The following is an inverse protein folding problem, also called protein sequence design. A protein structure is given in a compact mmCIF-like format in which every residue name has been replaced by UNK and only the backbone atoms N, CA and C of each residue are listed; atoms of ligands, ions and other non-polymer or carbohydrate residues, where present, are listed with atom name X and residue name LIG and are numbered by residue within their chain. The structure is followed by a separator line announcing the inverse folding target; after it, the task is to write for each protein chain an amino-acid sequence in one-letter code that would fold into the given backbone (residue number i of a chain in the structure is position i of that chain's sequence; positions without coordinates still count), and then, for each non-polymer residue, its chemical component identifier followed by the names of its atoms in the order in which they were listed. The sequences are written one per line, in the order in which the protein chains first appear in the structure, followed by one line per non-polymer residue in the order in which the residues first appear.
data_IF_862586796954
#
_entry.id   IF_862586796954
#
_cell.length_a   1.000
_cell.length_b   1.000
_cell.length_c   1.000
_cell.angle_alpha   90.00
_cell.angle_beta   90.00
_cell.angle_gamma   90.00
#
_symmetry.space_group_name_H-M   'P 1'
#
loop_
_entity.id
_entity.type
_entity.pdbx_description
1 polymer ?
#
# COMPACT_ATOMS: atom_id res chain seq x y z
N UNK A 1 -10.27 -14.02 -7.55
CA UNK A 1 -10.56 -15.28 -6.41
C UNK A 1 -9.53 -14.75 -5.66
N UNK A 2 -10.29 -15.07 -4.35
CA UNK A 2 -8.67 -14.80 -3.15
C UNK A 2 -8.42 -16.49 -3.07
N UNK A 3 -6.89 -16.25 -2.69
CA UNK A 3 -6.85 -18.03 -2.44
C UNK A 3 -6.92 -18.04 -0.68
N UNK A 4 -7.03 -18.75 -0.40
CA UNK A 4 -6.93 -18.87 1.43
C UNK A 4 -6.22 -20.12 1.86
N UNK A 5 -5.41 -20.78 1.12
CA UNK A 5 -4.61 -21.87 1.24
C UNK A 5 -3.70 -22.57 0.50
N UNK A 6 -2.45 -22.85 0.36
CA UNK A 6 -1.79 -24.17 -0.31
C UNK A 6 -1.99 -25.27 0.27
N UNK A 7 -1.90 -26.38 -0.56
CA UNK A 7 -1.81 -27.51 -0.69
C UNK A 7 -0.79 -28.09 -1.47
N UNK A 8 0.17 -28.81 -0.80
CA UNK A 8 1.04 -29.40 -1.72
C UNK A 8 0.64 -30.71 -1.93
N UNK A 9 0.38 -31.30 -3.08
CA UNK A 9 0.32 -32.65 -3.40
C UNK A 9 1.30 -33.74 -4.61
N UNK A 10 1.76 -35.06 -3.81
CA UNK A 10 3.04 -35.66 -5.07
C UNK A 10 3.56 -34.46 -5.67
N UNK A 11 4.24 -33.95 -4.93
CA UNK A 11 5.25 -32.41 -5.27
C UNK A 11 5.26 -31.19 -5.49
N UNK A 12 3.62 -31.42 -6.40
CA UNK A 12 3.28 -29.54 -6.75
C UNK A 12 2.00 -29.25 -6.04
N UNK A 13 1.99 -27.80 -6.42
CA UNK A 13 1.34 -27.23 -5.52
C UNK A 13 0.38 -26.81 -6.19
N UNK A 14 -1.23 -26.67 -5.36
CA UNK A 14 -2.40 -27.01 -5.25
C UNK A 14 -3.34 -25.35 -4.48
N UNK A 15 -3.44 -24.30 -5.32
CA UNK A 15 -4.28 -23.52 -4.49
C UNK A 15 -5.73 -23.60 -4.04
N UNK A 16 -6.18 -23.56 -3.26
CA UNK A 16 -7.43 -23.34 -2.86
C UNK A 16 -8.38 -22.13 -2.68
N UNK A 17 -8.95 -21.72 -3.38
CA UNK A 17 -9.77 -20.37 -3.39
C UNK A 17 -10.86 -20.16 -2.58
N UNK A 18 -11.76 -19.07 -2.04
CA UNK A 18 -12.42 -19.04 -0.98
C UNK A 18 -13.91 -19.68 -1.36
N UNK A 19 -13.72 -20.37 -2.65
CA UNK A 19 -15.10 -21.08 -2.81
C UNK A 19 -14.83 -22.37 -2.75
N UNK A 20 -13.47 -22.83 -2.56
CA UNK A 20 -13.37 -24.02 -2.23
C UNK A 20 -12.78 -24.95 -3.62
N UNK A 21 -12.38 -23.98 -4.56
CA UNK A 21 -12.22 -24.50 -5.44
C UNK A 21 -10.64 -24.88 -5.63
N UNK A 22 -10.21 -25.94 -6.41
CA UNK A 22 -8.94 -26.50 -6.62
C UNK A 22 -8.40 -25.80 -7.73
N UNK A 23 -7.03 -24.95 -7.84
CA UNK A 23 -6.56 -24.35 -8.87
C UNK A 23 -4.87 -25.23 -8.84
N UNK A 24 -4.69 -25.59 -10.18
CA UNK A 24 -3.30 -25.98 -10.36
C UNK A 24 -3.59 -27.69 -11.06
N UNK A 25 -2.29 -28.53 -10.94
CA UNK A 25 -1.14 -28.08 -10.44
C UNK A 25 -0.44 -27.21 -10.58
N UNK A 26 0.78 -26.77 -10.26
CA UNK A 26 1.86 -26.02 -10.33
C UNK A 26 3.08 -26.73 -9.74
N UNK A 27 4.67 -26.62 -10.16
CA UNK A 27 5.78 -26.58 -10.14
C UNK A 27 5.75 -25.68 -8.91
N UNK A 28 6.14 -24.54 -8.82
CA UNK A 28 6.14 -23.54 -8.08
C UNK A 28 5.25 -22.39 -8.01
N UNK A 29 5.07 -21.75 -6.98
CA UNK A 29 4.41 -20.82 -6.16
C UNK A 29 4.86 -19.15 -5.68
N UNK A 30 4.81 -18.24 -6.39
CA UNK A 30 5.35 -17.11 -5.68
C UNK A 30 4.53 -16.43 -4.86
N UNK A 31 4.59 -16.43 -3.48
CA UNK A 31 3.24 -15.08 -2.86
C UNK A 31 3.96 -14.26 -2.83
N UNK A 32 3.05 -13.09 -3.39
CA UNK A 32 3.09 -12.00 -3.47
C UNK A 32 2.19 -10.62 -2.69
N UNK A 33 1.80 -11.16 -1.53
CA UNK A 33 0.47 -10.09 -0.92
C UNK A 33 1.59 -10.07 0.42
N UNK A 34 0.62 -8.90 1.20
CA UNK A 34 1.43 -8.18 2.10
C UNK A 34 1.65 -9.28 3.45
N UNK A 35 2.35 -9.51 4.39
CA UNK A 35 3.13 -10.61 5.49
C UNK A 35 1.91 -10.58 6.06
N UNK A 36 0.85 -10.16 6.58
CA UNK A 36 -0.58 -10.62 7.33
C UNK A 36 -1.55 -11.81 6.23
N UNK A 37 -1.01 -11.52 4.95
CA UNK A 37 -1.65 -12.34 3.94
C UNK A 37 -0.99 -13.27 3.74
N UNK A 38 0.28 -13.43 3.62
CA UNK A 38 1.33 -14.04 3.37
C UNK A 38 1.68 -15.78 4.49
N UNK A 39 1.49 -15.03 5.69
CA UNK A 39 1.61 -16.05 6.71
C UNK A 39 0.70 -16.81 7.06
N UNK A 40 -1.06 -16.89 6.63
CA UNK A 40 -1.63 -18.25 6.57
C UNK A 40 -1.42 -18.80 5.20
N UNK A 41 -0.95 -18.68 4.33
CA UNK A 41 -0.82 -19.45 3.02
C UNK A 41 0.39 -20.11 3.26
N UNK A 42 1.64 -19.65 4.16
CA UNK A 42 2.98 -20.22 4.43
C UNK A 42 2.80 -20.96 5.76
N UNK A 43 2.09 -21.57 6.23
CA UNK A 43 1.68 -22.45 7.49
C UNK A 43 2.34 -23.85 7.08
N UNK A 44 2.40 -24.43 5.86
CA UNK A 44 2.99 -25.67 5.79
C UNK A 44 5.07 -25.50 5.37
N UNK A 45 5.12 -23.74 5.66
CA UNK A 45 6.48 -24.00 5.08
C UNK A 45 7.46 -23.28 6.28
N UNK A 46 7.38 -23.95 7.39
CA UNK A 46 8.05 -23.20 8.98
C UNK A 46 9.40 -22.22 8.31
N UNK A 47 10.26 -22.14 7.85
CA UNK A 47 11.24 -21.24 7.19
C UNK A 47 10.50 -19.92 6.90
N UNK A 48 9.50 -19.75 6.44
CA UNK A 48 8.66 -18.61 5.37
C UNK A 48 7.69 -18.43 6.24
N UNK A 49 7.16 -19.25 7.29
CA UNK A 49 6.39 -18.42 8.43
C UNK A 49 6.23 -17.37 9.37
N UNK A 50 7.44 -18.00 9.87
CA UNK A 50 8.08 -17.08 10.94
C UNK A 50 8.58 -15.74 10.31
N UNK A 51 9.11 -15.56 9.28
CA UNK A 51 9.82 -14.12 8.46
C UNK A 51 8.46 -13.38 8.15
N UNK A 52 7.32 -14.14 7.54
CA UNK A 52 5.71 -13.53 7.46
C UNK A 52 4.90 -12.76 8.21
N UNK A 53 4.97 -13.69 9.80
CA UNK A 53 4.57 -13.36 10.93
C UNK A 53 4.74 -12.44 11.78
N UNK A 54 6.57 -12.36 11.40
CA UNK A 54 7.02 -11.34 12.29
C UNK A 54 6.52 -9.92 11.61
N UNK A 55 6.47 -9.73 10.33
CA UNK A 55 6.66 -9.01 9.63
C UNK A 55 4.82 -7.94 10.10
N UNK A 56 5.17 -6.48 10.16
CA UNK A 56 3.98 -5.99 10.59
C UNK A 56 3.78 -4.47 9.20
N UNK A 57 2.79 -4.06 8.61
CA UNK A 57 2.74 -3.21 7.63
C UNK A 57 1.64 -1.64 8.66
N UNK A 58 2.14 -0.64 7.96
CA UNK A 58 1.45 0.35 8.83
C UNK A 58 0.60 0.61 7.63
N UNK A 59 -0.56 1.25 7.90
CA UNK A 59 -1.76 1.85 7.04
C UNK A 59 -1.17 3.21 6.62
N UNK A 60 -2.05 3.67 5.58
CA UNK A 60 -2.66 4.61 4.61
C UNK A 60 -3.34 5.54 4.43
N UNK A 61 -3.90 6.53 4.17
CA UNK A 61 -4.74 7.18 3.76
C UNK A 61 -4.21 7.93 2.40
N UNK A 62 -4.86 7.77 1.36
CA UNK A 62 -4.25 8.57 -0.06
C UNK A 62 -5.75 9.25 -0.44
N UNK A 63 -5.30 10.50 -0.67
CA UNK A 63 -6.53 11.45 -1.82
C UNK A 63 -5.90 12.31 -2.63
N UNK A 64 -6.95 11.82 -3.58
CA UNK A 64 -6.58 12.22 -4.83
C UNK A 64 -7.59 13.33 -5.09
N UNK A 65 -7.30 14.66 -5.36
CA UNK A 65 -8.22 15.93 -5.64
C UNK A 65 -7.83 16.12 -7.18
N UNK A 66 -9.04 16.82 -7.91
CA UNK A 66 -8.58 18.21 -8.90
C UNK A 66 -9.02 19.50 -8.36
N UNK A 67 -8.58 20.19 -8.88
CA UNK A 67 -8.86 21.55 -8.32
C UNK A 67 -9.62 22.13 -9.51
N UNK A 68 -9.98 23.78 -9.47
CA UNK A 68 -10.74 24.01 -10.74
C UNK A 68 -10.28 25.15 -11.27
N UNK A 69 -8.62 25.40 -10.77
CA UNK A 69 -7.90 26.36 -11.20
C UNK A 69 -6.63 26.41 -10.94
N UNK A 70 -5.40 26.99 -10.96
CA UNK A 70 -3.74 26.38 -10.80
C UNK A 70 -3.74 27.22 -9.40
N UNK A 71 -3.24 26.36 -8.46
CA UNK A 71 -2.63 26.93 -7.30
C UNK A 71 -1.60 27.95 -7.20
N UNK A 72 -1.99 28.84 -6.84
CA UNK A 72 -0.49 29.85 -6.50
C UNK A 72 0.46 29.65 -5.66
N UNK A 73 0.99 28.08 -5.71
CA UNK A 73 2.53 27.54 -5.11
C UNK A 73 3.40 27.16 -6.11
N UNK A 74 4.68 27.53 -5.64
CA UNK A 74 5.60 27.31 -6.28
C UNK A 74 6.56 25.55 -5.90
N UNK A 75 5.28 24.99 -5.01
CA UNK A 75 6.05 23.41 -4.74
C UNK A 75 4.89 22.69 -5.80
N UNK A 76 6.20 21.66 -6.13
CA UNK A 76 5.56 20.32 -6.75
C UNK A 76 5.18 19.10 -6.06
N UNK A 77 5.62 18.85 -4.38
CA UNK A 77 5.90 18.08 -3.44
C UNK A 77 6.54 18.68 -2.43
N UNK A 78 5.88 18.22 -1.46
CA UNK A 78 6.41 18.56 -0.01
C UNK A 78 6.44 17.50 0.82
N UNK A 79 7.56 17.21 1.68
CA UNK A 79 7.34 15.82 2.66
C UNK A 79 6.80 17.00 3.85
N UNK A 80 6.05 16.37 4.37
CA UNK A 80 5.19 17.06 5.81
C UNK A 80 5.61 16.44 6.76
N UNK A 81 5.76 14.94 6.55
CA UNK A 81 6.16 14.24 8.11
C UNK A 81 5.34 14.70 9.57
N UNK A 82 4.40 15.40 9.61
CA UNK A 82 3.95 15.43 10.72
C UNK A 82 2.28 15.73 10.48
N UNK A 83 1.26 16.10 11.68
CA UNK A 83 0.01 15.97 11.43
C UNK A 83 -0.68 14.70 11.06
N UNK A 84 -1.83 15.16 10.42
CA UNK A 84 -2.38 14.25 9.21
C UNK A 84 -1.84 14.38 7.90
N UNK A 85 -0.80 14.76 7.75
CA UNK A 85 -0.31 14.54 6.27
C UNK A 85 1.40 14.14 6.21
N UNK A 86 1.86 12.78 5.50
CA UNK A 86 3.08 12.40 5.29
C UNK A 86 4.08 13.07 3.80
N UNK A 87 3.07 13.41 3.00
CA UNK A 87 3.39 13.80 1.93
C UNK A 87 2.45 14.21 0.88
N UNK A 88 2.50 15.71 0.04
CA UNK A 88 1.65 15.99 -0.96
C UNK A 88 2.16 16.03 -2.32
N UNK A 89 1.63 16.26 -3.17
CA UNK A 89 2.21 15.93 -4.11
C UNK A 89 1.37 16.74 -5.67
N UNK A 90 1.57 17.43 -6.65
CA UNK A 90 0.96 18.39 -8.07
C UNK A 90 1.49 17.22 -9.27
N UNK A 91 0.08 16.54 -9.63
CA UNK A 91 0.62 15.44 -10.76
C UNK A 91 1.13 16.24 -11.62
N UNK A 92 0.34 17.27 -12.11
CA UNK A 92 0.74 17.99 -13.02
C UNK A 92 2.32 18.10 -13.36
N UNK A 93 2.80 18.46 -12.40
CA UNK A 93 4.08 18.74 -12.55
C UNK A 93 5.41 17.18 -12.89
N UNK A 94 4.35 16.30 -12.86
CA UNK A 94 5.17 14.96 -13.50
C UNK A 94 4.80 14.65 -15.26
N UNK A 95 5.85 14.12 -15.42
CA UNK A 95 6.18 14.47 -17.22
C UNK A 95 4.71 13.50 -17.90
N UNK A 96 4.67 13.84 -19.03
CA UNK A 96 3.33 13.25 -19.51
C UNK A 96 1.98 13.18 -18.89
N UNK A 97 2.15 14.25 -18.01
CA UNK A 97 0.67 14.26 -17.34
C UNK A 97 0.24 15.72 -17.82
N UNK A 98 -1.50 15.45 -18.09
CA UNK A 98 -2.22 16.36 -18.30
C UNK A 98 -2.13 17.75 -17.48
N UNK A 99 -2.21 18.76 -17.92
CA UNK A 99 -1.94 20.29 -17.33
C UNK A 99 -3.30 20.55 -16.53
N UNK A 100 -3.19 19.85 -15.84
CA UNK A 100 -4.87 19.69 -14.43
C UNK A 100 -4.55 19.90 -13.49
N UNK A 101 -5.07 20.69 -12.49
CA UNK A 101 -4.26 21.03 -11.35
C UNK A 101 -4.68 19.35 -10.78
N UNK A 102 -4.09 18.47 -10.31
CA UNK A 102 -4.32 17.95 -9.71
C UNK A 102 -3.69 17.22 -8.59
N UNK A 103 -4.03 16.84 -7.29
CA UNK A 103 -3.43 16.67 -6.67
C UNK A 103 -3.88 15.37 -5.83
N UNK A 104 -2.14 14.60 -4.98
CA UNK A 104 -2.00 13.87 -4.34
C UNK A 104 -1.77 14.12 -2.56
N UNK A 105 -2.60 13.89 -2.08
CA UNK A 105 -1.93 14.15 -0.39
C UNK A 105 -2.12 12.40 0.40
N UNK A 106 -1.03 12.17 1.04
CA UNK A 106 -0.89 10.96 1.63
C UNK A 106 -1.03 11.27 3.32
N UNK A 107 -1.45 10.75 4.00
CA UNK A 107 -1.50 10.88 5.41
C UNK A 107 -0.30 9.67 6.48
N UNK A 108 -0.03 10.46 7.33
CA UNK A 108 0.74 9.88 8.30
C UNK A 108 0.62 8.52 8.60
N UNK A 109 1.16 7.56 8.93
CA UNK A 109 0.43 5.85 9.37
C UNK A 109 -0.31 6.47 10.73
N UNK A 110 0.08 6.88 11.49
CA UNK A 110 -0.12 7.14 12.96
C UNK A 110 -1.47 8.32 13.30
N UNK A 111 -2.01 8.94 11.87
CA UNK A 111 -2.85 9.46 11.90
C UNK A 111 -3.81 8.81 11.10
N UNK A 112 -3.28 7.58 9.79
CA UNK A 112 -4.57 6.74 9.10
C UNK A 112 -4.82 5.48 10.35
N UNK A 113 -3.73 5.44 11.53
CA UNK A 113 -4.64 4.28 12.42
C UNK A 113 -5.63 4.70 13.02
N UNK A 114 -5.05 5.92 13.55
CA UNK A 114 -6.45 6.96 14.35
C UNK A 114 -7.39 6.87 13.81
N UNK A 115 -7.86 6.90 12.72
CA UNK A 115 -8.74 7.33 11.24
C UNK A 115 -9.27 6.01 10.47
N UNK A 116 -9.02 4.99 11.30
CA UNK A 116 -9.03 3.89 9.90
C UNK A 116 -10.57 3.64 8.84
N UNK A 117 -11.25 3.79 10.57
CA UNK A 117 -13.02 3.63 10.08
C UNK A 117 -13.64 4.81 9.65
N UNK A 118 -13.17 6.35 9.55
CA UNK A 118 -13.98 6.91 9.65
C UNK A 118 -14.16 7.33 8.09
N UNK A 119 -15.13 7.64 8.20
CA UNK A 119 -15.93 8.43 6.17
C UNK A 119 -15.06 8.83 5.74
N UNK A 120 -14.79 8.29 4.42
CA UNK A 120 -14.13 9.01 3.55
C UNK A 120 -13.88 10.17 2.99
N UNK A 121 -15.23 11.23 3.30
CA UNK A 121 -15.69 12.57 3.45
C UNK A 121 -14.64 13.31 4.23
N UNK A 122 -14.51 12.66 5.67
CA UNK A 122 -14.04 13.14 6.60
C UNK A 122 -12.95 13.42 6.66
N UNK A 123 -12.24 12.32 5.91
CA UNK A 123 -10.41 11.99 5.56
C UNK A 123 -10.82 13.21 4.46
N UNK A 124 -11.07 13.07 3.49
CA UNK A 124 -10.64 14.26 2.46
C UNK A 124 -10.84 15.75 2.54
N UNK A 125 -11.76 15.73 3.96
CA UNK A 125 -12.06 17.61 4.15
C UNK A 125 -10.74 17.61 5.26
N UNK A 126 -10.06 16.38 6.20
CA UNK A 126 -9.33 16.57 7.25
C UNK A 126 -7.68 17.04 6.13
N UNK A 127 -7.57 15.99 5.17
CA UNK A 127 -6.34 16.23 4.20
C UNK A 127 -6.32 17.54 3.31
N UNK A 128 -7.13 17.88 2.67
CA UNK A 128 -7.16 19.25 1.95
C UNK A 128 -7.25 20.25 2.86
N UNK A 129 -7.81 20.91 4.15
CA UNK A 129 -7.76 21.54 5.33
C UNK A 129 -6.00 21.59 5.77
N UNK A 130 -5.59 20.40 5.93
CA UNK A 130 -4.36 20.65 6.32
C UNK A 130 -3.18 20.88 5.15
N UNK A 131 -3.51 20.42 3.73
CA UNK A 131 -2.60 21.03 2.80
C UNK A 131 -2.70 22.19 2.45
N UNK A 132 -3.69 22.96 3.18
CA UNK A 132 -4.10 24.41 3.09
C UNK A 132 -3.32 25.23 3.66
N UNK A 133 -2.95 24.54 5.09
CA UNK A 133 -2.29 24.61 6.33
C UNK A 133 -0.72 24.58 5.88
N UNK A 134 -0.52 24.00 5.65
CA UNK A 134 1.12 23.62 4.89
C UNK A 134 1.46 24.47 3.53
N UNK A 135 0.42 24.61 2.69
CA UNK A 135 0.64 25.62 1.79
C UNK A 135 0.59 27.02 2.36
N UNK A 136 0.32 27.17 3.09
CA UNK A 136 -0.28 28.44 3.60
C UNK A 136 -0.98 29.29 2.98
N UNK A 137 -2.19 28.68 2.20
CA UNK A 137 -2.95 29.37 1.17
C UNK A 137 -4.28 28.81 0.75
N UNK A 138 -5.12 29.12 0.58
CA UNK A 138 -6.50 28.49 0.58
C UNK A 138 -6.64 27.68 -0.12
N UNK A 139 -6.97 26.31 -0.11
CA UNK A 139 -7.65 25.38 -0.79
C UNK A 139 -9.02 25.56 -1.39
N UNK A 140 -9.33 26.02 -3.15
CA UNK A 140 -10.56 26.38 -3.33
C UNK A 140 -11.49 24.08 -3.01
N UNK A 141 -12.37 24.45 -3.22
CA UNK A 141 -13.67 22.89 -3.24
C UNK A 141 -12.86 22.53 -4.61
N UNK A 142 -12.68 21.06 -4.00
CA UNK A 142 -11.84 20.23 -5.54
C UNK A 142 -13.35 19.89 -6.01
N UNK A 143 -13.56 20.14 -7.37
CA UNK A 143 -14.41 19.97 -8.74
C UNK A 143 -13.88 18.00 -8.48
N UNK A 144 -13.34 17.08 -8.34
CA UNK A 144 -13.61 15.77 -7.96
C UNK A 144 -12.25 15.26 -6.71
N UNK A 145 -12.85 14.47 -5.63
CA UNK A 145 -12.30 13.99 -4.86
C UNK A 145 -12.59 12.60 -5.15
N UNK A 146 -11.57 11.72 -4.40
CA UNK A 146 -11.77 10.17 -3.68
C UNK A 146 -10.58 10.43 -2.67
N UNK A 147 -11.04 9.56 -1.89
CA UNK A 147 -10.21 9.25 -0.22
C UNK A 147 -9.87 7.61 -0.73
N UNK A 148 -8.72 6.91 -0.56
CA UNK A 148 -8.60 5.43 -0.50
C UNK A 148 -7.97 4.64 0.57
N UNK A 149 -8.37 3.81 1.55
CA UNK A 149 -7.64 3.36 2.59
C UNK A 149 -6.48 2.07 1.80
N UNK A 150 -5.60 2.18 2.52
CA UNK A 150 -4.40 1.24 2.16
C UNK A 150 -4.24 1.01 3.87
N UNK A 151 -4.61 -0.26 4.13
CA UNK A 151 -4.16 -1.54 5.26
C UNK A 151 -2.58 -1.17 5.08
N UNK A 152 -2.04 -1.74 4.32
CA UNK A 152 -0.97 -2.25 4.05
C UNK A 152 -0.11 -0.98 3.29
N UNK A 153 0.03 -0.56 3.78
CA UNK A 153 0.78 0.95 2.95
C UNK A 153 1.97 0.90 3.30
N UNK A 154 2.89 0.29 4.20
CA UNK A 154 4.69 0.39 4.37
C UNK A 154 4.79 -0.20 4.97
N UNK A 155 5.64 -1.32 5.12
CA UNK A 155 6.48 -2.02 5.98
C UNK A 155 6.63 -0.84 7.39
N UNK A 156 6.11 -1.52 8.76
CA UNK A 156 6.57 -0.76 9.87
C UNK A 156 7.80 -0.96 10.45
N UNK A 157 8.95 -1.77 9.49
CA UNK A 157 10.07 -1.90 9.71
C UNK A 157 10.81 -2.21 8.59
N UNK A 158 11.89 -1.58 8.71
CA UNK A 158 13.07 -1.81 7.41
C UNK A 158 13.41 -3.42 7.68
N UNK A 159 13.45 -4.48 5.81
CA UNK A 159 13.34 -5.38 6.00
C UNK A 159 14.68 -5.52 5.13
N UNK A 160 15.44 -6.41 4.84
CA UNK A 160 16.62 -6.73 3.80
C UNK A 160 16.84 -8.20 3.71
N UNK A 161 15.67 -8.66 3.75
CA UNK A 161 15.91 -10.21 3.31
C UNK A 161 15.94 -10.18 1.72
N UNK A 162 14.90 -8.85 0.94
CA UNK A 162 15.30 -9.35 -0.33
C UNK A 162 13.91 -10.44 -1.02
N UNK A 163 14.08 -11.40 -1.55
CA UNK A 163 12.97 -12.53 -1.45
C UNK A 163 13.40 -13.32 -0.41
N UNK A 164 12.21 -14.19 -0.02
CA UNK A 164 12.46 -15.13 1.20
C UNK A 164 11.90 -16.49 0.55
N UNK A 165 12.74 -17.51 0.18
CA UNK A 165 12.58 -18.93 -0.67
C UNK A 165 12.47 -20.00 0.09
N UNK A 166 11.64 -21.06 -0.43
CA UNK A 166 12.00 -22.74 -0.15
C UNK A 166 12.23 -23.19 -1.43
N UNK A 167 13.50 -23.11 -2.29
CA UNK A 167 13.40 -23.78 -3.01
C UNK A 167 13.41 -25.05 -3.54
N UNK A 168 13.51 -26.12 -2.40
CA UNK A 168 13.43 -27.74 -2.36
C UNK A 168 12.06 -28.02 -2.25
N UNK A 169 11.11 -26.91 -2.22
CA UNK A 169 9.33 -26.83 -2.03
C UNK A 169 8.83 -26.33 -3.43
N UNK A 170 9.66 -25.50 -4.26
CA UNK A 170 8.97 -24.97 -5.15
C UNK A 170 8.55 -23.34 -4.32
N UNK A 171 8.27 -22.94 -3.89
CA UNK A 171 7.80 -21.77 -3.23
C UNK A 171 8.86 -20.65 -2.91
N UNK A 172 8.52 -19.63 -3.14
CA UNK A 172 9.01 -18.33 -2.63
C UNK A 172 8.02 -17.03 -2.50
N UNK A 173 8.57 -16.28 -1.76
CA UNK A 173 7.81 -14.81 -1.16
C UNK A 173 8.39 -13.26 -1.35
N UNK A 174 7.80 -12.76 -2.14
CA UNK A 174 8.36 -11.40 -2.42
C UNK A 174 7.65 -10.39 -2.04
N UNK A 175 7.74 -8.87 -2.38
CA UNK A 175 6.90 -8.12 -1.88
C UNK A 175 7.90 -6.98 -1.37
N UNK A 176 7.33 -5.56 -1.17
CA UNK A 176 8.23 -4.14 -0.75
C UNK A 176 8.27 -4.47 0.48
N UNK A 177 7.55 -5.20 1.38
CA UNK A 177 7.90 -5.62 2.74
C UNK A 177 8.86 -6.42 3.29
N UNK A 178 9.44 -6.58 1.96
CA UNK A 178 10.67 -8.37 2.25
C UNK A 178 12.28 -7.05 1.96
N UNK A 179 11.90 -5.64 1.40
CA UNK A 179 13.28 -4.88 1.15
C UNK A 179 13.26 -3.40 0.96
N UNK A 180 12.62 -3.11 2.45
CA UNK A 180 12.84 -1.19 2.40
C UNK A 180 11.82 -0.63 2.24
N UNK A 181 10.79 -1.42 1.68
CA UNK A 181 9.31 -1.03 1.61
C UNK A 181 9.41 0.31 0.42
N UNK A 182 10.11 -0.09 -0.84
CA UNK A 182 9.83 0.37 -2.21
C UNK A 182 9.50 -0.42 -3.14
N UNK A 183 8.55 0.10 -3.85
CA UNK A 183 8.29 -0.92 -5.20
C UNK A 183 9.66 -1.52 -5.96
N UNK A 184 10.89 -0.50 -6.03
CA UNK A 184 11.59 -1.46 -6.91
C UNK A 184 12.81 -2.10 -6.09
N UNK A 185 12.05 -2.37 -4.92
CA UNK A 185 12.48 -3.38 -3.83
C UNK A 185 11.73 -4.99 -4.09
N UNK A 186 11.05 -4.82 -4.19
CA UNK A 186 9.80 -5.77 -4.45
C UNK A 186 9.86 -6.70 -5.30
#
# INVERSE_FOLDING_TARGET
TRIERLERQAQQWHLVDSQQTLHGPYDQVIVAVPPAQAAPLLAGVANLVAPASNSSMEPGWAVAITLPQKLDSSADAVFVRSGPLDWIAREASKPGRANSENWVLQSTPAWAEAHLDDDPAQIVDALVAAMGEVLGIHIPTPVFQQAHRWLYARPAADCEWGALAAPEQGIYVCGDWCLGGRLGAA
#
